data_IF_700048206464
#
_entry.id   IF_700048206464
#
_cell.length_a   1.000
_cell.length_b   1.000
_cell.length_c   1.000
_cell.angle_alpha   90.00
_cell.angle_beta   90.00
_cell.angle_gamma   90.00
#
_symmetry.space_group_name_H-M   'P 1'
#
loop_
_entity.id
_entity.type
_entity.pdbx_description
1 polymer ?
#
# COMPACT_ATOMS: atom_id res chain seq x y z
N UNK A 1 -26.56 69.59 -46.09
CA UNK A 1 -27.40 67.84 -46.99
C UNK A 1 -26.57 67.03 -47.52
N UNK A 2 -26.09 65.95 -46.84
CA UNK A 2 -25.86 64.60 -46.47
C UNK A 2 -25.96 63.63 -45.83
N UNK A 3 -27.06 63.05 -45.79
CA UNK A 3 -27.40 62.40 -45.17
C UNK A 3 -28.31 60.95 -45.62
N UNK A 4 -28.50 60.63 -46.51
CA UNK A 4 -29.59 60.19 -47.15
C UNK A 4 -29.37 58.53 -47.89
N UNK A 5 -28.02 58.16 -48.11
CA UNK A 5 -27.51 57.65 -48.85
C UNK A 5 -26.87 56.29 -47.86
N UNK A 6 -27.21 56.23 -47.05
CA UNK A 6 -26.53 54.75 -46.03
C UNK A 6 -27.45 53.82 -45.86
N UNK A 7 -28.51 54.34 -45.47
CA UNK A 7 -29.58 53.53 -45.40
C UNK A 7 -30.33 52.74 -46.65
N UNK A 8 -29.96 53.70 -48.03
CA UNK A 8 -30.50 52.65 -49.19
C UNK A 8 -29.27 51.94 -49.82
N UNK A 9 -28.04 52.12 -48.84
CA UNK A 9 -26.97 50.87 -49.64
C UNK A 9 -27.28 49.86 -48.67
N UNK A 10 -27.29 49.79 -46.90
CA UNK A 10 -28.02 48.77 -45.84
C UNK A 10 -29.01 48.08 -46.91
N UNK A 11 -30.39 48.51 -46.99
CA UNK A 11 -31.10 48.36 -47.84
C UNK A 11 -30.84 47.39 -49.15
N UNK A 12 -29.75 48.26 -50.15
CA UNK A 12 -29.75 47.17 -50.97
C UNK A 12 -28.78 46.02 -50.58
N UNK A 13 -27.85 45.83 -50.02
CA UNK A 13 -27.16 45.00 -49.28
C UNK A 13 -27.90 43.46 -48.37
N UNK A 14 -28.93 44.36 -47.84
CA UNK A 14 -29.86 42.83 -47.40
C UNK A 14 -30.91 42.48 -48.23
N UNK A 15 -31.30 43.30 -49.58
CA UNK A 15 -31.98 42.70 -50.85
C UNK A 15 -30.63 41.81 -51.34
N UNK A 16 -29.81 42.43 -51.41
CA UNK A 16 -28.83 41.53 -52.49
C UNK A 16 -28.61 40.41 -51.36
N UNK A 17 -28.22 40.34 -50.17
CA UNK A 17 -28.22 39.00 -49.56
C UNK A 17 -29.27 38.05 -49.86
N UNK A 18 -30.57 38.88 -49.43
CA UNK A 18 -31.58 37.93 -50.01
C UNK A 18 -31.86 37.37 -51.26
N UNK A 19 -31.52 38.10 -52.22
CA UNK A 19 -31.71 37.83 -53.72
C UNK A 19 -30.21 37.12 -54.10
N UNK A 20 -29.45 36.83 -53.29
CA UNK A 20 -28.15 35.69 -53.14
C UNK A 20 -28.53 34.71 -52.90
N UNK A 21 -29.38 34.65 -51.67
CA UNK A 21 -30.16 33.78 -51.20
C UNK A 21 -31.42 33.03 -52.09
N UNK A 22 -31.52 33.50 -53.54
CA UNK A 22 -32.59 33.45 -54.30
C UNK A 22 -31.46 32.92 -56.11
N UNK A 23 -30.47 33.49 -56.22
CA UNK A 23 -29.74 33.63 -57.49
C UNK A 23 -28.58 32.34 -57.68
N UNK A 24 -28.67 31.95 -56.47
CA UNK A 24 -27.92 30.47 -56.41
C UNK A 24 -28.83 29.50 -57.02
N UNK A 25 -29.82 29.72 -57.58
CA UNK A 25 -30.92 29.17 -58.25
C UNK A 25 -30.99 28.53 -59.87
N UNK A 26 -29.75 27.71 -60.04
CA UNK A 26 -29.40 27.02 -61.51
C UNK A 26 -28.57 26.53 -60.72
N UNK A 27 -28.19 24.95 -60.47
CA UNK A 27 -27.35 24.25 -60.88
C UNK A 27 -27.30 22.82 -60.62
N UNK A 28 -28.31 22.71 -59.34
CA UNK A 28 -28.79 21.31 -58.37
C UNK A 28 -30.21 21.66 -58.33
N UNK A 29 -30.72 20.46 -58.47
CA UNK A 29 -32.07 20.65 -58.23
C UNK A 29 -32.84 21.74 -56.57
N UNK A 30 -33.39 21.35 -56.36
CA UNK A 30 -33.93 22.78 -55.28
C UNK A 30 -34.06 22.00 -54.12
N UNK A 31 -33.13 21.53 -53.78
CA UNK A 31 -32.53 21.05 -52.17
C UNK A 31 -32.66 22.16 -51.17
N UNK A 32 -34.09 22.84 -50.90
CA UNK A 32 -33.82 23.49 -49.17
C UNK A 32 -33.35 22.91 -48.33
N UNK A 33 -32.29 23.54 -47.50
CA UNK A 33 -31.63 23.27 -46.81
C UNK A 33 -31.66 23.57 -45.69
N UNK A 34 -31.73 22.76 -44.14
CA UNK A 34 -31.92 23.75 -42.93
C UNK A 34 -30.50 24.07 -42.39
N UNK A 35 -30.78 25.24 -41.44
CA UNK A 35 -29.66 25.73 -40.61
C UNK A 35 -28.95 24.92 -40.19
N UNK A 36 -29.42 23.72 -39.92
CA UNK A 36 -28.72 22.51 -39.13
C UNK A 36 -29.66 21.13 -39.24
N UNK A 37 -28.98 20.02 -38.43
CA UNK A 37 -29.69 18.89 -38.32
C UNK A 37 -29.05 18.43 -36.94
N UNK A 38 -29.92 17.77 -36.34
CA UNK A 38 -30.23 17.53 -34.82
C UNK A 38 -29.88 15.86 -34.85
N UNK A 39 -28.80 14.84 -34.23
CA UNK A 39 -29.00 13.71 -33.74
C UNK A 39 -29.03 14.00 -32.01
N UNK A 40 -29.93 13.44 -31.21
CA UNK A 40 -30.37 13.66 -29.50
C UNK A 40 -30.93 12.63 -29.33
N UNK A 41 -29.94 11.76 -28.06
CA UNK A 41 -30.44 11.18 -26.90
C UNK A 41 -29.93 11.26 -25.83
N UNK A 42 -30.03 10.38 -24.67
CA UNK A 42 -30.03 10.60 -23.57
C UNK A 42 -28.53 10.79 -22.98
N UNK A 43 -27.27 10.23 -23.97
CA UNK A 43 -26.09 10.54 -23.82
C UNK A 43 -25.32 11.25 -24.59
N UNK A 44 -26.17 11.70 -25.74
CA UNK A 44 -25.59 12.21 -26.86
C UNK A 44 -26.18 13.24 -27.61
N UNK A 45 -25.77 14.04 -28.32
CA UNK A 45 -25.88 15.15 -29.10
C UNK A 45 -25.23 15.60 -30.00
N UNK A 46 -26.10 15.12 -31.51
CA UNK A 46 -24.69 15.52 -32.75
C UNK A 46 -25.23 16.59 -33.63
N UNK A 47 -25.28 17.73 -33.64
CA UNK A 47 -25.27 19.07 -34.24
C UNK A 47 -24.62 18.96 -35.50
N UNK A 48 -25.14 18.61 -36.77
CA UNK A 48 -24.48 19.44 -38.06
C UNK A 48 -25.37 20.22 -38.52
N UNK A 49 -24.56 21.02 -39.01
CA UNK A 49 -24.73 21.96 -40.35
C UNK A 49 -23.67 21.70 -41.67
N UNK A 50 -24.96 22.34 -42.38
CA UNK A 50 -24.11 21.93 -43.92
C UNK A 50 -24.34 23.49 -44.86
N UNK A 51 -22.64 23.90 -45.05
CA UNK A 51 -23.10 24.87 -46.18
C UNK A 51 -22.52 24.55 -47.47
N UNK A 52 -23.14 25.30 -48.63
CA UNK A 52 -22.80 24.80 -49.90
C UNK A 52 -21.94 25.90 -50.76
N UNK A 53 -20.84 26.50 -51.01
CA UNK A 53 -20.09 27.03 -51.28
C UNK A 53 -19.91 26.60 -53.19
N UNK A 54 -20.74 26.66 -54.18
CA UNK A 54 -20.23 26.16 -55.57
C UNK A 54 -20.18 24.41 -55.64
N UNK A 55 -19.37 24.49 -55.76
CA UNK A 55 -19.71 22.72 -56.52
C UNK A 55 -19.06 22.10 -55.01
N UNK A 56 -18.47 22.83 -54.04
CA UNK A 56 -17.77 22.32 -52.59
C UNK A 56 -18.94 22.26 -51.53
N UNK A 57 -18.85 21.35 -50.85
CA UNK A 57 -19.86 21.28 -49.66
C UNK A 57 -19.28 21.10 -48.38
N UNK A 58 -19.50 21.83 -47.31
CA UNK A 58 -18.73 21.88 -46.02
C UNK A 58 -19.71 21.46 -44.83
N UNK A 59 -19.08 20.39 -44.26
CA UNK A 59 -20.27 19.89 -43.02
C UNK A 59 -19.42 19.97 -41.85
N UNK A 60 -20.00 20.86 -40.92
CA UNK A 60 -19.46 20.87 -39.37
C UNK A 60 -20.04 20.27 -38.50
N UNK A 61 -19.63 18.86 -37.58
CA UNK A 61 -20.49 18.23 -36.97
C UNK A 61 -19.83 18.70 -35.38
N UNK A 62 -20.75 18.46 -34.64
CA UNK A 62 -20.29 19.13 -33.42
C UNK A 62 -20.81 18.19 -32.16
N UNK A 63 -20.41 17.04 -31.53
CA UNK A 63 -20.61 15.50 -31.27
C UNK A 63 -20.21 16.01 -29.65
N UNK A 64 -21.69 15.85 -28.66
CA UNK A 64 -21.93 16.26 -27.41
C UNK A 64 -21.78 14.83 -26.95
N UNK A 65 -21.10 13.86 -26.29
CA UNK A 65 -21.13 12.60 -25.50
C UNK A 65 -21.03 12.74 -24.28
N UNK A 66 -22.11 12.12 -22.88
CA UNK A 66 -21.63 12.01 -21.97
C UNK A 66 -20.83 10.87 -21.87
N UNK A 67 -19.75 10.98 -21.31
CA UNK A 67 -18.68 10.08 -20.66
C UNK A 67 -18.65 9.91 -19.30
N UNK A 68 -18.34 8.95 -18.58
CA UNK A 68 -17.93 8.63 -17.02
C UNK A 68 -16.21 8.09 -16.90
N UNK A 69 -15.93 8.68 -16.01
CA UNK A 69 -14.79 8.60 -15.32
C UNK A 69 -14.50 8.35 -13.57
N UNK A 70 -14.06 7.61 -13.25
CA UNK A 70 -14.54 7.13 -11.74
C UNK A 70 -15.83 6.98 -11.04
N UNK A 71 -17.19 6.52 -12.20
CA UNK A 71 -18.32 6.51 -11.77
C UNK A 71 -18.62 8.17 -12.28
N UNK A 72 -18.15 9.32 -12.29
CA UNK A 72 -18.70 10.83 -12.18
C UNK A 72 -19.07 10.87 -13.89
N UNK A 73 -19.79 11.07 -14.25
CA UNK A 73 -20.31 12.06 -15.43
C UNK A 73 -19.98 13.21 -15.88
N UNK A 74 -19.04 13.22 -16.95
CA UNK A 74 -18.70 14.56 -18.07
C UNK A 74 -19.34 14.86 -19.08
N UNK A 75 -19.30 15.54 -19.85
CA UNK A 75 -19.96 15.95 -21.32
C UNK A 75 -18.50 16.44 -21.88
N UNK A 76 -18.13 15.22 -23.05
CA UNK A 76 -17.22 15.49 -23.82
C UNK A 76 -17.74 15.85 -25.11
N UNK A 77 -17.11 17.45 -25.42
CA UNK A 77 -17.20 17.83 -27.00
C UNK A 77 -16.18 18.04 -28.19
N UNK A 78 -16.69 16.84 -29.42
CA UNK A 78 -15.97 17.13 -30.09
C UNK A 78 -16.60 18.08 -31.26
N UNK A 79 -15.55 18.66 -32.24
CA UNK A 79 -16.09 19.37 -33.37
C UNK A 79 -15.20 18.40 -34.45
N UNK A 80 -15.62 18.36 -35.43
CA UNK A 80 -15.07 18.25 -36.94
C UNK A 80 -15.50 18.59 -37.96
N UNK A 81 -14.65 19.54 -39.34
CA UNK A 81 -15.02 19.61 -40.08
C UNK A 81 -14.94 18.44 -41.75
N UNK A 82 -15.96 18.42 -42.16
CA UNK A 82 -15.77 17.54 -43.21
C UNK A 82 -16.21 18.60 -44.58
N UNK A 83 -15.34 18.06 -45.61
CA UNK A 83 -15.27 18.64 -47.14
C UNK A 83 -15.63 17.26 -47.97
N UNK A 84 -16.82 17.93 -49.09
CA UNK A 84 -17.67 16.81 -49.56
C UNK A 84 -17.76 17.90 -51.33
N UNK A 85 -19.03 17.15 -51.62
CA UNK A 85 -19.99 16.89 -52.81
C UNK A 85 -21.48 16.62 -52.96
N UNK A 86 -22.19 17.46 -53.48
CA UNK A 86 -23.74 16.95 -53.55
C UNK A 86 -23.97 17.07 -54.61
N UNK A 87 -24.52 15.69 -55.03
CA UNK A 87 -25.20 15.12 -56.26
C UNK A 87 -26.62 15.35 -55.61
N UNK A 88 -27.46 16.04 -56.68
CA UNK A 88 -28.97 16.25 -56.08
C UNK A 88 -29.34 16.25 -54.72
N UNK A 89 -29.85 15.56 -54.26
CA UNK A 89 -30.22 14.85 -52.61
C UNK A 89 -28.47 14.67 -52.00
N UNK A 90 -28.18 13.97 -52.57
CA UNK A 90 -26.83 12.56 -52.19
C UNK A 90 -25.76 13.58 -52.10
N UNK A 91 -25.27 13.28 -50.32
CA UNK A 91 -24.00 14.01 -50.02
C UNK A 91 -23.13 12.98 -50.23
N UNK A 92 -21.69 13.58 -50.26
CA UNK A 92 -20.64 12.80 -49.86
C UNK A 92 -19.40 13.41 -49.54
N UNK A 93 -19.15 13.10 -48.54
CA UNK A 93 -17.80 13.63 -47.56
C UNK A 93 -16.64 12.65 -47.31
N UNK A 94 -15.67 13.25 -47.62
CA UNK A 94 -14.32 12.74 -47.22
C UNK A 94 -14.03 13.04 -45.81
N UNK A 95 -13.93 11.35 -45.32
CA UNK A 95 -13.13 11.06 -43.95
C UNK A 95 -11.88 11.45 -43.64
N UNK A 96 -11.18 12.80 -43.19
CA UNK A 96 -10.04 12.86 -43.61
C UNK A 96 -8.85 11.70 -42.38
N UNK A 97 -9.20 11.24 -41.60
CA UNK A 97 -9.12 9.95 -40.54
C UNK A 97 -8.33 8.87 -41.33
N UNK A 98 -9.53 8.36 -41.92
CA UNK A 98 -9.94 6.86 -43.02
C UNK A 98 -9.95 6.80 -44.06
N UNK A 99 -9.96 8.06 -45.15
CA UNK A 99 -9.79 8.53 -46.13
C UNK A 99 -11.06 7.73 -47.28
N UNK A 100 -11.90 7.15 -46.43
CA UNK A 100 -13.28 6.58 -46.65
C UNK A 100 -14.30 7.80 -47.44
N UNK A 101 -15.03 7.71 -48.25
CA UNK A 101 -15.89 7.62 -48.41
C UNK A 101 -17.30 8.01 -47.09
N UNK A 102 -18.15 9.02 -46.83
CA UNK A 102 -19.30 9.14 -46.02
C UNK A 102 -20.64 9.79 -46.61
N UNK A 103 -21.32 8.18 -47.23
CA UNK A 103 -22.64 8.85 -47.86
C UNK A 103 -23.56 9.45 -47.20
N UNK A 104 -24.39 10.06 -47.52
CA UNK A 104 -25.40 10.55 -46.77
C UNK A 104 -26.79 11.22 -47.81
N UNK A 105 -28.13 10.91 -47.29
CA UNK A 105 -28.86 11.59 -48.22
C UNK A 105 -29.62 13.19 -47.45
N UNK A 106 -29.55 14.53 -48.26
CA UNK A 106 -30.17 15.50 -47.44
C UNK A 106 -30.84 15.99 -48.01
N UNK A 107 -32.06 16.30 -46.89
CA UNK A 107 -33.49 16.81 -47.39
C UNK A 107 -33.92 18.05 -46.79
N UNK A 108 -34.37 19.03 -46.13
CA UNK A 108 -35.09 20.14 -45.78
C UNK A 108 -36.18 19.70 -44.31
N UNK A 109 -35.64 18.51 -44.12
CA UNK A 109 -36.45 18.09 -42.77
C UNK A 109 -35.21 17.06 -42.07
N UNK A 110 -34.31 16.29 -43.03
CA UNK A 110 -33.72 15.52 -42.17
C UNK A 110 -32.77 15.12 -43.05
N UNK A 111 -31.40 15.23 -42.51
CA UNK A 111 -29.99 14.74 -42.97
C UNK A 111 -30.05 13.20 -42.59
N UNK A 112 -29.74 12.74 -43.45
CA UNK A 112 -28.98 11.06 -42.80
C UNK A 112 -28.06 10.76 -43.60
N UNK A 113 -26.87 9.72 -42.71
CA UNK A 113 -26.61 8.65 -43.40
C UNK A 113 -25.97 7.69 -43.05
N UNK A 114 -25.29 7.21 -44.07
CA UNK A 114 -25.00 5.71 -44.07
C UNK A 114 -23.92 4.67 -43.90
N UNK A 115 -23.66 4.17 -42.87
CA UNK A 115 -22.81 3.82 -42.08
C UNK A 115 -22.37 4.64 -41.01
N UNK A 116 -21.00 3.98 -40.14
CA UNK A 116 -20.49 4.51 -39.16
C UNK A 116 -20.00 5.84 -38.92
N UNK A 117 -20.74 7.13 -38.93
CA UNK A 117 -20.35 8.46 -38.40
C UNK A 117 -20.27 8.54 -37.20
N UNK A 118 -20.98 7.41 -36.22
CA UNK A 118 -20.47 7.54 -34.98
C UNK A 118 -20.06 5.95 -34.68
N UNK A 119 -19.41 5.67 -33.69
CA UNK A 119 -18.34 4.42 -33.15
C UNK A 119 -19.83 3.61 -32.70
N UNK A 120 -19.46 2.28 -32.67
CA UNK A 120 -20.53 1.57 -33.02
C UNK A 120 -21.90 1.20 -33.41
N UNK A 121 -22.22 2.13 -34.20
CA UNK A 121 -23.16 2.48 -35.07
C UNK A 121 -23.19 2.03 -36.20
N UNK A 122 -23.43 0.24 -36.87
CA UNK A 122 -23.28 -0.25 -38.09
C UNK A 122 -24.83 0.49 -39.11
N UNK A 123 -25.56 1.36 -38.14
CA UNK A 123 -26.91 1.52 -39.07
C UNK A 123 -26.87 2.71 -39.80
N UNK A 124 -28.22 3.39 -40.36
CA UNK A 124 -28.73 4.45 -40.82
C UNK A 124 -28.37 5.64 -39.72
N UNK A 125 -27.71 6.67 -39.55
CA UNK A 125 -28.10 7.93 -38.58
C UNK A 125 -28.83 8.99 -39.20
N UNK A 126 -30.07 9.36 -38.54
CA UNK A 126 -30.76 10.63 -39.33
C UNK A 126 -31.09 11.40 -37.78
N UNK A 127 -30.80 12.97 -38.96
CA UNK A 127 -31.07 13.61 -37.95
C UNK A 127 -31.54 14.36 -38.32
N UNK A 128 -32.36 15.21 -37.62
CA UNK A 128 -33.77 15.93 -37.62
C UNK A 128 -33.58 17.81 -37.76
N UNK A 129 -34.15 18.19 -38.89
CA UNK A 129 -33.63 19.78 -39.28
C UNK A 129 -33.80 20.56 -37.52
N UNK A 130 -33.55 21.63 -37.40
CA UNK A 130 -33.21 22.57 -36.48
C UNK A 130 -32.31 23.47 -36.24
N UNK A 131 -31.98 24.58 -36.15
CA UNK A 131 -31.69 25.97 -35.83
C UNK A 131 -29.71 25.69 -34.41
N UNK A 132 -29.24 26.73 -34.87
CA UNK A 132 -28.14 26.67 -33.92
C UNK A 132 -28.95 27.16 -32.55
N UNK A 133 -29.88 28.27 -32.60
CA UNK A 133 -30.32 28.11 -31.02
C UNK A 133 -31.16 27.33 -30.07
N UNK A 134 -31.89 26.83 -31.20
CA UNK A 134 -32.14 25.22 -30.48
C UNK A 134 -31.03 24.11 -29.98
N UNK A 135 -30.55 23.79 -30.53
CA UNK A 135 -29.07 23.00 -30.48
C UNK A 135 -28.62 24.00 -29.03
N UNK A 136 -27.54 24.77 -29.00
CA UNK A 136 -27.03 25.82 -27.97
C UNK A 136 -28.06 25.53 -27.02
N UNK A 137 -29.37 25.39 -26.75
CA UNK A 137 -30.66 25.44 -25.65
C UNK A 137 -30.57 23.79 -25.09
N UNK A 138 -30.58 23.12 -25.88
CA UNK A 138 -30.56 21.62 -25.46
C UNK A 138 -29.02 21.38 -24.63
N UNK A 139 -27.99 22.06 -25.23
CA UNK A 139 -26.67 21.66 -24.72
C UNK A 139 -26.43 22.02 -23.59
N UNK A 140 -27.26 23.60 -23.24
CA UNK A 140 -27.33 23.83 -22.21
C UNK A 140 -28.04 23.13 -21.16
N UNK A 141 -28.86 22.51 -22.06
CA UNK A 141 -30.15 21.98 -20.54
C UNK A 141 -29.00 20.31 -20.33
N UNK A 142 -28.57 20.01 -21.56
CA UNK A 142 -27.93 18.62 -21.26
C UNK A 142 -26.35 19.26 -20.47
N UNK A 143 -25.55 19.79 -20.77
CA UNK A 143 -24.72 20.35 -19.53
C UNK A 143 -25.13 20.81 -18.20
N UNK A 144 -26.42 21.26 -17.72
CA UNK A 144 -26.25 21.60 -16.64
C UNK A 144 -26.76 19.86 -16.19
N UNK A 145 -27.90 19.44 -16.61
CA UNK A 145 -28.17 17.74 -16.00
C UNK A 145 -26.84 17.04 -15.75
N UNK A 146 -25.87 16.98 -16.63
CA UNK A 146 -24.98 16.48 -16.01
C UNK A 146 -24.08 16.90 -15.64
N UNK A 147 -23.72 18.52 -15.17
CA UNK A 147 -23.15 18.91 -13.87
C UNK A 147 -23.79 18.50 -12.90
N UNK A 148 -24.93 19.09 -12.56
CA UNK A 148 -25.99 18.57 -11.51
C UNK A 148 -25.63 16.89 -10.94
N UNK A 149 -25.60 16.01 -11.78
CA UNK A 149 -25.70 14.49 -11.63
C UNK A 149 -23.96 14.41 -11.02
N UNK A 150 -22.74 14.96 -11.56
CA UNK A 150 -21.77 14.78 -11.39
C UNK A 150 -21.29 15.09 -10.01
N UNK A 151 -21.52 16.52 -9.45
CA UNK A 151 -21.56 16.91 -8.20
C UNK A 151 -22.35 16.05 -7.11
N UNK A 152 -23.60 14.99 -7.37
CA UNK A 152 -24.16 14.08 -6.86
C UNK A 152 -23.77 13.69 -6.37
N UNK A 153 -22.42 12.70 -7.46
CA UNK A 153 -21.59 11.43 -7.08
C UNK A 153 -20.69 11.57 -6.81
N UNK A 154 -19.76 12.55 -6.96
CA UNK A 154 -18.51 13.38 -6.48
C UNK A 154 -18.90 13.37 -4.79
N UNK A 155 -20.08 13.75 -4.64
CA UNK A 155 -20.36 13.81 -2.77
C UNK A 155 -20.48 12.04 -2.49
N UNK A 156 -21.08 11.31 -3.42
CA UNK A 156 -21.11 9.29 -2.93
C UNK A 156 -19.99 9.00 -3.43
N UNK A 157 -19.38 9.22 -3.68
CA UNK A 157 -18.17 8.40 -4.41
C UNK A 157 -17.08 9.05 -3.15
N UNK A 158 -17.00 10.44 -2.26
CA UNK A 158 -16.45 10.50 -1.65
C UNK A 158 -16.76 9.98 -0.38
N UNK A 159 -18.26 9.80 0.13
CA UNK A 159 -18.89 9.38 1.33
C UNK A 159 -18.34 7.55 1.23
N UNK A 160 -18.57 6.77 -0.26
CA UNK A 160 -17.73 5.76 -0.19
C UNK A 160 -16.63 5.38 0.21
N UNK A 161 -15.82 6.31 -0.65
CA UNK A 161 -14.36 6.17 0.02
C UNK A 161 -14.29 6.58 1.28
N UNK A 162 -14.60 6.98 1.90
CA UNK A 162 -14.34 7.42 3.50
C UNK A 162 -14.76 6.31 4.14
N UNK A 163 -16.07 5.68 3.73
CA UNK A 163 -16.81 4.46 4.30
C UNK A 163 -15.76 2.97 4.23
N UNK A 164 -15.13 3.08 3.06
CA UNK A 164 -14.76 1.78 2.38
C UNK A 164 -13.05 1.93 3.36
N UNK A 165 -12.32 3.31 3.35
CA UNK A 165 -11.24 3.26 4.31
C UNK A 165 -11.38 2.97 5.02
N UNK A 166 -12.19 3.35 6.32
CA UNK A 166 -12.92 3.01 7.58
C UNK A 166 -13.29 1.21 7.61
N UNK A 167 -13.38 0.99 6.75
CA UNK A 167 -13.70 -0.74 6.62
C UNK A 167 -12.35 -1.36 6.60
N UNK A 168 -11.70 -0.61 6.13
CA UNK A 168 -10.33 -1.89 5.67
C UNK A 168 -9.21 -1.06 6.94
N UNK A 169 -9.50 -0.31 7.63
CA UNK A 169 -8.75 0.36 8.60
C UNK A 169 -9.04 -0.73 9.79
N UNK A 170 -10.48 -1.13 10.11
CA UNK A 170 -10.99 -1.77 10.82
C UNK A 170 -10.57 -3.04 10.86
N UNK A 171 -10.67 -3.59 8.97
CA UNK A 171 -10.27 -5.46 8.91
C UNK A 171 -8.27 -5.39 9.61
N UNK A 172 -7.59 -4.46 9.18
CA UNK A 172 -6.39 -4.34 9.51
C UNK A 172 -6.37 -4.28 10.78
N UNK A 173 -6.94 -3.58 12.02
CA UNK A 173 -6.87 -3.84 13.24
C UNK A 173 -7.02 -4.54 13.74
N UNK A 174 -8.53 -5.87 13.18
CA UNK A 174 -8.96 -6.69 13.45
C UNK A 174 -7.53 -7.77 13.27
N UNK A 175 -6.65 -7.56 11.85
CA UNK A 175 -5.60 -8.61 11.74
C UNK A 175 -4.68 -8.50 12.89
N UNK A 176 -4.10 -7.27 13.18
CA UNK A 176 -3.27 -6.81 14.03
C UNK A 176 -3.40 -7.84 15.68
N UNK A 177 -5.00 -7.03 16.19
CA UNK A 177 -5.07 -8.26 17.28
C UNK A 177 -4.62 -9.71 17.13
N UNK A 178 -4.93 -9.99 16.18
CA UNK A 178 -4.97 -11.48 15.92
C UNK A 178 -3.11 -11.87 16.25
N UNK A 179 -2.51 -11.03 15.28
CA UNK A 179 -1.08 -11.67 14.98
C UNK A 179 -0.65 -11.21 16.74
N UNK A 180 -0.83 -10.10 17.08
CA UNK A 180 0.01 -9.82 18.46
C UNK A 180 -0.82 -10.67 19.46
N UNK A 181 -1.72 -11.40 19.56
CA UNK A 181 -2.11 -12.38 20.33
C UNK A 181 -1.30 -13.32 20.31
N UNK A 182 -1.10 -14.06 19.10
CA UNK A 182 0.13 -15.21 18.72
C UNK A 182 1.25 -14.93 18.86
N UNK A 183 1.98 -13.74 18.95
CA UNK A 183 3.50 -13.34 19.44
C UNK A 183 3.53 -13.03 20.67
N UNK A 184 2.72 -12.88 21.44
CA UNK A 184 2.84 -13.18 23.14
C UNK A 184 2.27 -14.34 23.49
N UNK A 185 2.08 -15.16 22.38
CA UNK A 185 1.90 -16.63 23.00
C UNK A 185 3.06 -17.64 22.91
N UNK A 186 3.73 -17.30 21.57
CA UNK A 186 4.85 -17.67 20.97
C UNK A 186 6.08 -17.22 21.77
N UNK A 187 6.19 -16.16 22.11
CA UNK A 187 7.27 -15.14 22.57
C UNK A 187 7.28 -15.75 24.42
N UNK A 188 5.99 -15.82 24.64
CA UNK A 188 5.82 -16.45 26.33
C UNK A 188 6.74 -17.87 26.13
N UNK A 189 6.30 -18.96 24.97
CA UNK A 189 7.16 -20.14 25.06
C UNK A 189 8.61 -20.10 24.95
N UNK A 190 9.30 -19.00 24.24
CA UNK A 190 10.25 -19.01 23.72
C UNK A 190 11.20 -18.00 25.27
N UNK A 191 10.16 -17.58 26.09
CA UNK A 191 11.09 -16.96 27.68
C UNK A 191 10.86 -18.27 28.35
N UNK A 192 10.21 -19.35 28.14
CA UNK A 192 10.43 -19.96 29.30
C UNK A 192 11.40 -21.06 28.82
N UNK A 193 11.21 -21.37 27.63
CA UNK A 193 12.75 -22.12 26.87
C UNK A 193 13.73 -21.65 27.68
N UNK A 194 13.86 -20.22 27.82
CA UNK A 194 15.03 -19.84 28.17
C UNK A 194 15.35 -19.82 29.78
N UNK A 195 15.87 -20.87 30.05
CA UNK A 195 16.90 -21.40 31.29
C UNK A 195 17.93 -21.52 31.26
N UNK A 196 18.79 -21.41 33.09
CA UNK A 196 19.66 -21.49 32.93
C UNK A 196 20.22 -22.53 34.12
N UNK A 197 19.66 -23.46 34.15
CA UNK A 197 19.69 -25.08 34.98
C UNK A 197 21.14 -25.80 34.29
N UNK A 198 21.45 -25.80 33.23
CA UNK A 198 22.50 -26.32 32.54
C UNK A 198 24.06 -25.71 33.10
N UNK A 199 23.88 -24.58 32.79
CA UNK A 199 24.97 -23.60 33.21
C UNK A 199 25.22 -23.16 34.69
N UNK A 200 24.74 -23.42 35.12
CA UNK A 200 24.29 -23.49 37.11
C UNK A 200 25.10 -24.90 37.39
N UNK A 201 24.43 -26.13 36.65
CA UNK A 201 24.80 -27.39 36.75
C UNK A 201 26.56 -27.34 36.53
N UNK A 202 26.61 -27.19 34.93
CA UNK A 202 28.29 -27.02 34.83
C UNK A 202 29.29 -26.37 35.67
N UNK A 203 28.51 -24.78 36.15
CA UNK A 203 29.60 -24.44 37.16
C UNK A 203 29.77 -24.72 38.40
N UNK A 204 28.74 -25.66 38.95
CA UNK A 204 29.22 -26.34 40.17
C UNK A 204 29.63 -27.68 39.97
N UNK A 205 29.92 -28.08 38.92
CA UNK A 205 30.70 -29.42 39.04
C UNK A 205 32.04 -28.73 38.54
N UNK A 206 32.28 -27.81 37.60
CA UNK A 206 33.64 -26.99 37.24
C UNK A 206 34.28 -26.68 38.59
N UNK A 207 33.90 -26.40 39.49
CA UNK A 207 34.17 -25.85 41.38
C UNK A 207 34.54 -27.26 42.16
N UNK A 208 33.76 -27.85 41.88
CA UNK A 208 34.22 -29.25 42.49
C UNK A 208 35.38 -30.14 41.95
N UNK A 209 35.57 -30.22 40.49
CA UNK A 209 36.57 -30.03 39.90
C UNK A 209 37.68 -29.73 40.22
N UNK A 210 37.71 -28.49 40.57
CA UNK A 210 38.74 -27.44 40.52
C UNK A 210 39.42 -27.73 42.20
N UNK A 211 38.33 -28.06 42.76
CA UNK A 211 38.35 -28.55 44.63
C UNK A 211 39.27 -29.73 44.51
N UNK A 212 38.97 -30.83 43.64
CA UNK A 212 39.69 -32.16 43.90
C UNK A 212 41.26 -31.96 43.49
N UNK A 213 41.60 -31.25 41.99
CA UNK A 213 42.95 -31.11 41.44
C UNK A 213 43.75 -30.05 42.37
N UNK A 214 42.89 -29.30 43.06
CA UNK A 214 43.83 -28.26 43.70
C UNK A 214 44.26 -29.51 45.15
N UNK A 215 43.50 -30.24 45.85
CA UNK A 215 43.53 -31.21 46.45
C UNK A 215 44.83 -32.69 45.82
N UNK A 216 44.75 -32.41 44.56
CA UNK A 216 45.68 -33.47 44.33
C UNK A 216 46.94 -32.81 44.34
N UNK A 217 47.20 -31.19 43.54
CA UNK A 217 48.48 -30.53 44.12
C UNK A 217 49.18 -30.63 45.43
N UNK A 218 48.17 -30.43 46.05
CA UNK A 218 48.41 -30.12 47.32
C UNK A 218 48.91 -31.73 48.31
N UNK A 219 48.78 -32.88 47.98
CA UNK A 219 49.50 -33.86 48.54
C UNK A 219 50.45 -34.29 47.42
N UNK A 220 50.60 -33.75 46.07
CA UNK A 220 52.17 -34.54 45.37
C UNK A 220 53.14 -32.84 46.59
N UNK A 221 52.39 -32.10 46.92
CA UNK A 221 53.51 -30.73 47.81
C UNK A 221 54.15 -31.56 48.77
N UNK A 222 53.78 -32.27 49.83
CA UNK A 222 54.02 -32.79 50.61
C UNK A 222 54.30 -33.86 51.03
N UNK A 223 54.67 -34.86 49.49
CA UNK A 223 55.43 -35.74 49.87
C UNK A 223 57.05 -35.77 50.00
N UNK A 224 57.87 -36.49 50.86
CA UNK A 224 58.77 -36.72 51.12
C UNK A 224 59.88 -37.05 49.99
N UNK A 225 61.07 -36.12 49.57
CA UNK A 225 61.75 -36.46 48.35
C UNK A 225 60.72 -36.17 47.24
N UNK A 226 60.13 -35.94 46.44
CA UNK A 226 59.45 -35.19 45.87
C UNK A 226 60.49 -35.12 44.08
N UNK A 227 59.77 -36.19 43.70
CA UNK A 227 60.98 -36.30 41.92
C UNK A 227 60.47 -35.37 41.03
N UNK A 228 61.18 -35.12 39.98
CA UNK A 228 60.80 -34.19 38.84
C UNK A 228 59.88 -34.67 38.04
N UNK A 229 59.19 -35.72 37.87
CA UNK A 229 58.70 -36.10 37.15
C UNK A 229 57.06 -36.17 38.44
N UNK A 230 56.92 -36.22 39.18
CA UNK A 230 56.02 -36.10 40.37
C UNK A 230 55.72 -34.57 40.04
N UNK A 231 56.85 -33.33 39.93
CA UNK A 231 56.94 -31.99 39.65
C UNK A 231 55.81 -31.15 38.42
N UNK A 232 56.47 -32.44 37.22
CA UNK A 232 55.97 -31.85 36.26
C UNK A 232 54.18 -32.36 35.90
N UNK A 233 53.81 -33.73 36.67
CA UNK A 233 52.85 -34.10 36.97
C UNK A 233 51.80 -32.99 37.76
N UNK A 234 52.43 -31.91 38.77
CA UNK A 234 51.82 -30.82 39.52
C UNK A 234 51.59 -30.00 38.75
N UNK A 235 52.81 -29.49 37.48
CA UNK A 235 52.26 -28.54 36.51
C UNK A 235 51.34 -28.64 35.31
N UNK A 236 51.15 -30.17 34.93
CA UNK A 236 50.04 -30.22 34.08
C UNK A 236 48.73 -30.58 34.77
N UNK A 237 48.65 -30.74 36.19
CA UNK A 237 47.09 -30.94 36.58
C UNK A 237 47.05 -29.27 36.93
N UNK A 238 47.65 -28.32 36.94
CA UNK A 238 47.54 -26.61 36.83
C UNK A 238 47.24 -26.25 35.90
N UNK A 239 47.68 -27.00 34.78
CA UNK A 239 47.39 -26.72 33.12
C UNK A 239 45.57 -27.06 33.46
N UNK A 240 45.34 -28.15 33.69
CA UNK A 240 44.21 -28.65 33.47
C UNK A 240 43.13 -27.73 34.17
N UNK A 241 43.54 -27.21 35.37
CA UNK A 241 42.74 -26.28 36.34
C UNK A 241 42.61 -24.94 35.45
N UNK A 242 43.40 -24.43 34.72
CA UNK A 242 43.24 -23.16 33.44
C UNK A 242 42.19 -23.25 32.91
N UNK A 243 42.36 -24.67 32.06
CA UNK A 243 41.30 -25.08 31.41
C UNK A 243 40.00 -24.58 31.61
N UNK A 244 39.64 -25.70 33.02
CA UNK A 244 38.23 -25.54 33.37
C UNK A 244 37.88 -24.08 33.99
N UNK A 245 38.93 -22.99 34.76
CA UNK A 245 38.73 -21.70 34.55
C UNK A 245 38.30 -20.83 33.45
N UNK A 246 38.85 -21.35 32.82
CA UNK A 246 38.59 -20.95 30.76
C UNK A 246 37.34 -20.99 30.30
N UNK A 247 36.92 -22.31 30.52
CA UNK A 247 35.34 -23.08 30.42
C UNK A 247 34.55 -22.17 30.92
N UNK A 248 34.55 -21.78 32.30
CA UNK A 248 34.04 -21.03 33.00
C UNK A 248 33.53 -19.88 32.54
N UNK A 249 34.85 -19.10 32.23
CA UNK A 249 34.45 -18.02 31.49
C UNK A 249 33.91 -17.71 30.58
N UNK A 250 33.85 -18.72 29.48
CA UNK A 250 32.53 -19.02 28.52
C UNK A 250 31.75 -19.29 28.71
N UNK A 251 31.56 -19.67 29.74
CA UNK A 251 30.21 -19.75 30.15
C UNK A 251 29.20 -18.78 30.38
N UNK A 252 30.03 -17.90 31.65
CA UNK A 252 29.58 -16.81 32.31
C UNK A 252 28.92 -15.52 31.08
N UNK A 253 29.66 -15.86 29.60
CA UNK A 253 29.64 -14.73 28.45
C UNK A 253 28.15 -15.60 27.91
N UNK A 254 28.01 -16.65 27.58
CA UNK A 254 26.75 -17.60 27.71
C UNK A 254 25.72 -17.00 27.96
N UNK A 255 25.89 -17.20 29.28
CA UNK A 255 24.69 -16.66 30.70
C UNK A 255 24.18 -14.83 30.30
N UNK A 256 25.38 -14.55 30.46
CA UNK A 256 25.06 -12.88 30.05
C UNK A 256 24.41 -12.54 28.58
N UNK A 257 24.64 -13.30 27.36
CA UNK A 257 23.94 -13.03 26.44
C UNK A 257 22.42 -13.63 26.38
N UNK A 258 21.96 -14.87 27.42
CA UNK A 258 20.96 -15.36 27.35
C UNK A 258 20.20 -14.28 27.99
N UNK A 259 20.63 -13.49 29.62
CA UNK A 259 19.98 -12.75 30.53
C UNK A 259 19.94 -11.53 29.36
N UNK A 260 20.40 -11.15 28.29
CA UNK A 260 20.38 -10.00 27.65
C UNK A 260 19.04 -10.41 26.31
N UNK A 261 19.02 -11.53 25.99
CA UNK A 261 17.94 -11.54 25.15
C UNK A 261 16.73 -12.18 25.57
N UNK A 262 16.66 -12.27 27.02
CA UNK A 262 15.69 -12.69 27.96
C UNK A 262 15.36 -11.10 28.09
N UNK A 263 15.83 -10.32 28.52
CA UNK A 263 15.43 -8.68 28.47
C UNK A 263 14.73 -8.14 27.45
N UNK A 264 15.41 -7.87 26.46
CA UNK A 264 14.95 -7.95 24.99
C UNK A 264 13.26 -8.52 24.54
N UNK A 265 13.63 -10.06 24.97
CA UNK A 265 12.21 -10.59 24.64
C UNK A 265 11.19 -9.79 25.86
N UNK A 266 11.23 -9.64 27.04
CA UNK A 266 10.62 -8.78 27.88
C UNK A 266 9.71 -7.57 27.32
N UNK A 267 11.00 -6.77 27.03
CA UNK A 267 10.56 -5.42 26.41
C UNK A 267 9.57 -5.40 25.25
N UNK A 268 9.87 -6.79 24.42
CA UNK A 268 8.91 -6.57 23.19
C UNK A 268 7.80 -7.39 24.22
N UNK A 269 7.03 -7.62 24.73
CA UNK A 269 6.19 -8.21 25.19
C UNK A 269 5.38 -7.36 25.87
N UNK A 270 5.92 -6.49 26.37
CA UNK A 270 5.27 -5.51 27.16
C UNK A 270 4.97 -4.34 26.53
N UNK A 271 5.49 -3.91 25.31
CA UNK A 271 4.45 -3.43 23.90
C UNK A 271 3.99 -4.12 23.62
N UNK A 272 4.00 -5.19 23.00
CA UNK A 272 3.04 -5.89 22.47
C UNK A 272 1.72 -5.73 23.19
N UNK A 273 1.76 -6.45 24.17
CA UNK A 273 0.78 -6.05 25.32
C UNK A 273 -0.25 -4.94 24.96
N UNK A 274 0.67 -3.66 25.36
CA UNK A 274 0.26 -2.60 25.41
C UNK A 274 -0.81 -1.98 24.05
N UNK A 275 -0.03 -2.19 22.66
CA UNK A 275 -0.60 -1.97 21.80
C UNK A 275 -1.70 -3.39 21.18
N UNK A 276 -1.92 -4.44 21.98
CA UNK A 276 -3.11 -5.26 21.57
C UNK A 276 -4.07 -4.53 22.28
N UNK A 277 -4.02 -4.34 23.55
CA UNK A 277 -4.95 -3.39 24.61
C UNK A 277 -5.34 -2.44 23.97
N UNK A 278 -4.62 -1.39 23.53
CA UNK A 278 -5.29 -0.36 23.00
C UNK A 278 -5.87 -0.15 21.30
N UNK A 279 -5.56 -1.16 20.38
CA UNK A 279 -5.87 -1.87 19.44
C UNK A 279 -7.71 -2.28 19.47
N UNK A 280 -7.23 -3.02 20.07
CA UNK A 280 -8.58 -4.03 21.46
C UNK A 280 -9.49 -2.70 21.84
N UNK A 281 -9.15 -1.81 22.61
CA UNK A 281 -10.07 -0.68 23.01
C UNK A 281 -10.61 0.00 21.85
N UNK A 282 -10.02 0.13 20.86
CA UNK A 282 -10.63 1.01 19.79
C UNK A 282 -11.68 0.01 19.03
N UNK A 283 -11.70 -1.16 18.97
CA UNK A 283 -12.20 -1.96 18.13
C UNK A 283 -13.10 -2.87 18.62
N UNK A 284 -13.35 -2.71 19.63
CA UNK A 284 -14.14 -4.09 20.60
C UNK A 284 -15.88 -3.66 20.48
N UNK A 285 -15.93 -2.48 20.27
CA UNK A 285 -17.43 -2.20 20.09
C UNK A 285 -18.18 -2.64 18.85
N UNK A 286 -17.24 -2.82 17.70
CA UNK A 286 -17.53 -2.96 16.41
C UNK A 286 -17.09 -4.52 15.92
N UNK A 287 -16.62 -5.34 16.85
CA UNK A 287 -15.72 -6.41 16.15
C UNK A 287 -16.97 -7.46 16.71
N UNK A 288 -17.55 -8.59 15.60
CA UNK A 288 -18.00 -10.02 15.76
C UNK A 288 -17.28 -10.70 16.66
N UNK A 289 -18.66 -11.07 17.54
CA UNK A 289 -18.00 -11.90 18.91
C UNK A 289 -17.04 -11.36 19.78
N UNK A 290 -17.48 -9.86 20.11
CA UNK A 290 -16.41 -9.10 20.89
C UNK A 290 -16.16 -9.95 22.17
N UNK A 291 -17.32 -10.66 23.14
CA UNK A 291 -16.61 -11.01 24.19
C UNK A 291 -15.82 -12.48 24.04
N UNK A 292 -16.10 -13.65 22.96
CA UNK A 292 -15.00 -14.64 22.95
C UNK A 292 -13.36 -14.13 22.70
N UNK A 293 -13.17 -12.90 21.86
CA UNK A 293 -12.50 -12.56 21.20
C UNK A 293 -11.70 -11.73 22.71
N UNK A 294 -12.24 -10.86 23.38
CA UNK A 294 -11.95 -10.20 24.65
C UNK A 294 -11.27 -11.51 25.80
N UNK A 295 -11.88 -12.29 25.60
CA UNK A 295 -11.78 -13.68 26.88
C UNK A 295 -10.06 -14.36 26.17
N UNK A 296 -9.82 -14.38 24.85
CA UNK A 296 -8.43 -14.75 24.14
C UNK A 296 -7.32 -13.76 24.44
N UNK A 297 -8.01 -12.33 24.15
CA UNK A 297 -7.05 -11.48 24.11
C UNK A 297 -6.45 -11.33 25.54
N UNK A 298 -7.31 -11.43 26.71
CA UNK A 298 -7.13 -11.50 27.86
C UNK A 298 -6.15 -12.67 28.89
N UNK A 299 -6.63 -13.95 27.87
CA UNK A 299 -5.79 -15.20 27.93
C UNK A 299 -4.46 -14.81 27.75
N UNK A 300 -4.13 -14.27 26.21
CA UNK A 300 -2.51 -13.87 25.95
C UNK A 300 -1.92 -13.15 26.86
N UNK A 301 -2.63 -12.40 27.31
CA UNK A 301 -1.94 -11.06 28.13
C UNK A 301 -1.72 -11.90 29.25
N UNK A 302 -2.82 -12.52 30.12
CA UNK A 302 -1.98 -13.08 30.93
C UNK A 302 -1.00 -14.23 31.16
N UNK A 303 -1.08 -14.99 30.17
CA UNK A 303 -0.10 -16.03 29.86
C UNK A 303 1.44 -15.11 29.45
N UNK A 304 1.59 -13.99 29.18
CA UNK A 304 2.85 -13.05 28.67
C UNK A 304 3.03 -12.59 29.91
N UNK A 305 1.68 -12.09 30.71
CA UNK A 305 2.21 -11.46 31.99
C UNK A 305 2.80 -12.39 33.13
N UNK A 306 2.55 -13.61 33.01
CA UNK A 306 3.01 -14.77 33.92
C UNK A 306 4.29 -15.40 33.36
N UNK A 307 4.03 -15.67 32.37
CA UNK A 307 5.60 -15.75 31.74
C UNK A 307 6.55 -15.03 31.73
N UNK A 308 6.52 -13.15 31.58
CA UNK A 308 7.43 -12.46 31.86
C UNK A 308 7.85 -12.09 33.88
N UNK A 309 6.84 -12.36 34.56
CA UNK A 309 7.03 -12.35 35.94
C UNK A 309 7.75 -13.82 36.35
N UNK A 310 7.85 -14.83 35.86
CA UNK A 310 9.03 -16.13 35.58
C UNK A 310 9.82 -15.61 35.38
N UNK A 311 10.38 -15.09 33.63
CA UNK A 311 11.53 -14.78 33.30
C UNK A 311 12.02 -13.94 34.48
N UNK A 312 11.64 -12.89 34.69
CA UNK A 312 12.04 -11.54 35.89
C UNK A 312 12.77 -12.53 36.60
N UNK A 313 11.94 -13.40 37.60
CA UNK A 313 12.16 -14.13 38.43
C UNK A 313 13.76 -14.89 38.26
N UNK A 314 13.81 -16.00 37.06
CA UNK A 314 14.85 -16.55 36.32
C UNK A 314 15.93 -15.49 36.48
N UNK A 315 15.96 -14.18 36.09
CA UNK A 315 17.33 -13.28 35.99
C UNK A 315 17.91 -13.05 37.38
N UNK A 316 16.40 -12.07 38.14
CA UNK A 316 17.23 -12.33 39.60
C UNK A 316 18.03 -13.44 40.26
N UNK A 317 17.74 -14.34 40.17
CA UNK A 317 18.00 -15.61 40.51
C UNK A 317 19.67 -15.88 39.74
N UNK A 318 19.89 -15.81 38.52
CA UNK A 318 21.04 -15.84 37.86
C UNK A 318 21.96 -14.55 38.71
N UNK A 319 21.16 -13.87 38.60
CA UNK A 319 22.12 -12.63 39.47
C UNK A 319 22.17 -12.89 41.05
N UNK A 320 21.34 -13.69 41.52
CA UNK A 320 22.02 -13.80 42.99
C UNK A 320 22.30 -15.22 43.25
N UNK A 321 22.19 -16.14 42.57
CA UNK A 321 23.09 -17.18 42.34
C UNK A 321 24.67 -17.33 42.49
N UNK A 322 25.30 -16.04 42.69
CA UNK A 322 26.42 -16.28 42.54
C UNK A 322 27.01 -16.35 41.49
N UNK A 323 26.65 -16.18 40.45
CA UNK A 323 27.63 -16.24 39.18
C UNK A 323 29.18 -15.38 39.14
N UNK A 324 29.26 -14.31 39.53
CA UNK A 324 30.09 -13.23 40.43
C UNK A 324 31.05 -14.43 41.44
N UNK A 325 30.70 -15.07 42.28
CA UNK A 325 31.08 -15.69 43.64
C UNK A 325 31.44 -17.19 42.67
N UNK A 326 30.92 -17.98 41.91
CA UNK A 326 31.06 -19.12 41.37
C UNK A 326 32.71 -18.73 40.49
N UNK A 327 32.72 -17.26 39.86
CA UNK A 327 34.32 -17.04 38.56
C UNK A 327 35.32 -16.76 39.87
N UNK A 328 35.09 -15.67 41.11
CA UNK A 328 35.73 -15.60 41.85
C UNK A 328 36.49 -16.86 42.52
N UNK A 329 35.64 -17.85 42.96
CA UNK A 329 35.59 -19.08 43.96
C UNK A 329 36.56 -19.96 42.64
N UNK A 330 36.58 -20.06 41.32
CA UNK A 330 37.02 -20.59 40.67
C UNK A 330 38.38 -20.12 40.06
N UNK A 331 38.69 -18.87 40.53
CA UNK A 331 39.99 -17.93 39.91
C UNK A 331 40.85 -18.15 41.46
N UNK A 332 40.11 -17.95 42.37
CA UNK A 332 40.64 -18.19 43.93
C UNK A 332 41.52 -19.83 44.09
N UNK A 333 40.56 -20.72 43.40
CA UNK A 333 40.94 -22.15 43.94
C UNK A 333 42.34 -21.97 42.85
N UNK A 334 42.11 -21.87 41.61
CA UNK A 334 43.58 -21.72 40.58
C UNK A 334 44.61 -20.78 41.45
N UNK A 335 44.41 -19.91 41.57
CA UNK A 335 45.58 -18.81 42.83
C UNK A 335 46.19 -19.60 43.18
N UNK A 336 45.13 -20.53 44.51
CA UNK A 336 45.99 -20.97 45.37
C UNK A 336 46.71 -22.69 44.97
N UNK A 337 46.43 -23.30 43.84
CA UNK A 337 47.12 -23.79 43.24
C UNK A 337 48.45 -23.59 42.86
N UNK A 338 48.45 -22.26 41.89
CA UNK A 338 49.38 -21.94 41.58
C UNK A 338 50.50 -21.72 42.54
N UNK A 339 49.89 -21.06 43.55
CA UNK A 339 50.82 -20.82 45.29
C UNK A 339 51.75 -21.60 45.47
N UNK A 340 50.80 -23.37 45.66
CA UNK A 340 51.35 -24.43 46.09
C UNK A 340 52.54 -24.87 45.28
N UNK A 341 52.20 -24.75 44.27
CA UNK A 341 53.09 -25.04 42.73
C UNK A 341 54.88 -24.40 43.05
N UNK A 342 53.95 -22.78 43.35
CA UNK A 342 55.20 -22.10 43.53
C UNK A 342 56.20 -22.40 44.74
N UNK A 343 55.84 -22.66 45.43
CA UNK A 343 56.07 -22.95 47.15
C UNK A 343 57.26 -24.43 46.88
N UNK A 344 56.04 -25.54 45.81
CA UNK A 344 57.27 -26.57 45.58
C UNK A 344 57.96 -26.23 44.93
N UNK A 345 58.35 -25.70 44.01
CA UNK A 345 59.30 -25.33 43.00
C UNK A 345 60.35 -25.24 44.05
N UNK A 346 59.95 -23.97 45.09
CA UNK A 346 61.39 -23.11 45.58
C UNK A 346 61.39 -24.12 46.84
N UNK A 347 61.02 -25.13 47.27
CA UNK A 347 61.33 -25.86 48.23
C UNK A 347 62.64 -26.91 47.74
N UNK A 348 61.72 -27.30 46.76
CA UNK A 348 62.59 -28.97 46.40
C UNK A 348 63.61 -28.22 45.30
N UNK A 349 63.65 -27.22 44.13
CA UNK A 349 64.97 -26.57 43.64
C UNK A 349 64.96 -26.97 42.26
N UNK A 350 63.34 -27.06 42.20
CA UNK A 350 63.22 -26.96 40.29
C UNK A 350 63.50 -26.00 39.82
#
# INVERSE_FOLDING_TARGET
MKGKNKSIMIVMALVIVALLGYAGYRFLGPVTLAEGYLYEDDTRMLYTSVTVNNEKVNVEMTDSIVETEDSIPFLKTESILLEGTMDGKQLTLKNPATGQDIIGTVNGDELQFDGLLMEENKGQTSLVATNKSAYESKLATLTKRIHEEAEVKKKEVAEQRVKEAARVDFAKKVEQTGKLEADLIETAKYLDELQFTDEAQFSNDQIAELQRLLEEIRTYSTQPGLSKMEFEVMQGTLGSMKVLVDGMNTMDGSIQDKNKNMQEMIAIMETDMKDLQTIWAEIKASVPDAEKREKAINAAIKTATESIAQAKKRQGSVDKSGQAKVKETANSLYQQAANVLNQTKAKYGF
#
